data_IF_496877816904
#
_entry.id   IF_496877816904
#
_cell.length_a   1.000
_cell.length_b   1.000
_cell.length_c   1.000
_cell.angle_alpha   90.00
_cell.angle_beta   90.00
_cell.angle_gamma   90.00
#
_symmetry.space_group_name_H-M   'P 1'
#
loop_
_entity.id
_entity.type
_entity.pdbx_description
1 polymer ?
#
# COMPACT_ATOMS: atom_id res chain seq x y z
N UNK A 1 4.81 -2.77 -11.35
CA UNK A 1 4.51 -1.60 -11.19
C UNK A 1 3.14 -0.69 -11.35
N UNK A 2 3.20 0.14 -10.64
CA UNK A 2 2.04 0.11 -9.81
C UNK A 2 1.35 1.55 -11.23
N UNK A 3 0.36 1.75 -11.16
CA UNK A 3 -0.83 2.19 -11.97
C UNK A 3 -1.87 2.63 -11.72
N UNK A 4 -1.68 3.93 -12.02
CA UNK A 4 -3.16 4.87 -11.77
C UNK A 4 -4.72 4.20 -12.00
N UNK A 5 -5.61 4.15 -11.19
CA UNK A 5 -6.68 3.55 -11.75
C UNK A 5 -6.82 2.00 -11.47
N UNK A 6 -5.75 1.28 -10.71
CA UNK A 6 -5.47 0.08 -10.48
C UNK A 6 -5.77 -0.18 -8.65
N UNK A 7 -6.08 -1.03 -8.47
CA UNK A 7 -6.55 -1.40 -6.63
C UNK A 7 -4.91 -2.27 -6.29
N UNK A 8 -4.48 -2.16 -5.04
CA UNK A 8 -3.36 -2.67 -4.83
C UNK A 8 -3.53 -2.99 -3.17
N UNK A 9 -3.24 -4.07 -2.71
CA UNK A 9 -3.13 -4.26 -1.45
C UNK A 9 -1.94 -3.74 -0.84
N UNK A 10 -2.12 -3.37 0.66
CA UNK A 10 -0.98 -2.85 1.44
C UNK A 10 -0.22 -3.86 2.01
N UNK A 11 1.17 -3.72 1.83
CA UNK A 11 2.12 -4.87 2.67
C UNK A 11 1.51 -5.00 4.23
N UNK A 12 1.37 -6.23 4.26
CA UNK A 12 1.24 -6.69 5.85
C UNK A 12 2.10 -5.85 7.37
N UNK A 13 1.30 -4.83 7.54
CA UNK A 13 2.15 -3.84 8.38
C UNK A 13 2.22 -4.62 9.78
N UNK A 14 3.28 -5.21 10.42
CA UNK A 14 2.92 -5.26 11.59
C UNK A 14 1.95 -4.52 12.85
N UNK A 15 0.55 -4.37 13.23
CA UNK A 15 0.09 -3.34 13.68
C UNK A 15 -1.20 -2.99 12.90
N UNK A 16 -1.14 -2.79 12.22
CA UNK A 16 -2.42 -2.91 10.96
C UNK A 16 -2.70 -3.50 10.53
N UNK A 17 -3.52 -4.58 11.26
CA UNK A 17 -4.41 -5.59 10.82
C UNK A 17 -5.72 -5.53 10.03
N UNK A 18 -6.42 -4.57 10.83
CA UNK A 18 -7.76 -3.98 10.14
C UNK A 18 -7.54 -3.69 8.40
N UNK A 19 -7.21 -2.88 7.82
CA UNK A 19 -6.63 -2.45 6.35
C UNK A 19 -5.67 -2.99 5.72
N UNK A 20 -5.34 -4.21 6.37
CA UNK A 20 -4.48 -5.42 5.39
C UNK A 20 -5.18 -5.92 4.20
N UNK A 21 -6.18 -6.41 4.61
CA UNK A 21 -7.24 -7.23 3.30
C UNK A 21 -8.13 -5.93 2.23
N UNK A 22 -8.20 -4.42 2.72
CA UNK A 22 -8.43 -3.52 2.20
C UNK A 22 -7.63 -2.89 0.73
N UNK A 23 -8.33 -2.86 -0.06
CA UNK A 23 -7.58 -2.54 -1.87
C UNK A 23 -7.88 -1.12 -1.75
N UNK A 24 -6.58 -0.41 -1.85
CA UNK A 24 -6.67 1.00 -2.20
C UNK A 24 -6.43 1.35 -3.70
N UNK A 25 -7.16 2.00 -4.17
CA UNK A 25 -7.17 2.49 -5.57
C UNK A 25 -6.23 3.85 -5.78
N UNK A 26 -5.14 3.74 -6.53
CA UNK A 26 -4.21 4.58 -6.84
C UNK A 26 -4.62 5.14 -7.54
N UNK A 27 -4.62 6.82 -7.20
CA UNK A 27 -5.28 7.93 -7.47
C UNK A 27 -4.08 9.04 -8.27
N UNK A 28 -3.26 9.20 -7.39
CA UNK A 28 -1.82 10.25 -8.05
C UNK A 28 -0.56 9.07 -7.57
N UNK A 29 0.65 10.20 -8.32
CA UNK A 29 1.88 9.85 -8.02
C UNK A 29 2.45 11.22 -7.21
N UNK A 30 3.20 10.99 -6.21
CA UNK A 30 3.72 12.05 -5.55
C UNK A 30 5.18 12.12 -5.91
N UNK A 31 6.09 12.98 -5.59
CA UNK A 31 7.39 12.99 -5.91
C UNK A 31 8.24 11.57 -4.81
N UNK A 32 9.23 10.99 -5.84
CA UNK A 32 10.01 10.35 -5.04
C UNK A 32 9.58 8.89 -4.31
N UNK A 33 8.72 8.37 -5.04
CA UNK A 33 8.05 6.74 -5.15
C UNK A 33 6.92 6.83 -4.14
N UNK A 34 6.01 8.29 -4.11
CA UNK A 34 5.05 8.43 -3.03
C UNK A 34 3.90 8.05 -4.31
N UNK A 35 2.55 7.56 -3.25
CA UNK A 35 1.50 7.00 -4.07
C UNK A 35 0.44 7.85 -3.31
N UNK A 36 -0.72 8.56 -3.82
CA UNK A 36 -1.79 8.71 -3.32
C UNK A 36 -2.73 8.11 -3.68
N UNK A 37 -3.84 7.56 -2.71
CA UNK A 37 -4.57 6.30 -2.65
C UNK A 37 -5.50 6.52 -2.09
N UNK A 38 -6.97 5.61 -2.61
CA UNK A 38 -8.12 6.12 -1.79
C UNK A 38 -8.51 4.83 -1.04
N UNK A 39 -9.08 4.86 0.08
CA UNK A 39 -9.45 3.18 0.11
C UNK A 39 -11.33 3.48 -0.52
N UNK A 40 -11.45 1.97 -0.45
CA UNK A 40 -13.47 1.99 -0.84
C UNK A 40 -14.22 3.11 -0.01
N UNK A 41 -13.57 3.08 1.90
CA UNK A 41 -14.79 4.27 2.44
C UNK A 41 -14.77 5.36 1.88
N UNK A 42 -13.65 5.51 1.24
CA UNK A 42 -13.43 7.61 0.52
C UNK A 42 -12.42 7.83 0.92
N UNK A 43 -11.81 7.42 1.80
CA UNK A 43 -10.63 8.03 2.95
C UNK A 43 -9.18 8.15 1.76
N UNK A 44 -8.42 8.82 2.28
CA UNK A 44 -7.11 9.50 1.45
C UNK A 44 -5.96 9.11 2.01
N UNK A 45 -4.78 8.13 1.53
CA UNK A 45 -3.78 7.88 1.91
C UNK A 45 -2.94 7.68 0.90
N UNK A 46 -1.48 8.73 1.60
CA UNK A 46 -0.23 8.11 0.85
C UNK A 46 0.33 7.42 1.67
N UNK A 47 0.95 6.33 0.31
CA UNK A 47 1.94 5.24 0.41
C UNK A 47 3.39 5.55 -0.04
N UNK A 48 4.70 4.82 0.59
CA UNK A 48 5.29 4.58 -0.83
C UNK A 48 4.77 3.52 -1.37
N UNK A 49 5.45 3.55 -3.04
CA UNK A 49 5.15 2.22 -3.53
C UNK A 49 5.57 0.99 -3.18
N UNK A 50 6.54 1.12 -2.46
CA UNK A 50 7.23 -0.05 -1.92
C UNK A 50 6.18 -1.05 -0.82
N UNK A 51 5.07 -0.34 -0.25
CA UNK A 51 4.13 -0.35 0.89
C UNK A 51 3.02 -1.35 -0.33
N UNK A 52 2.77 -0.97 -1.77
CA UNK A 52 1.98 -1.75 -2.48
C UNK A 52 2.00 -2.76 -3.16
N UNK A 53 1.15 -3.75 -2.88
CA UNK A 53 1.35 -5.18 -3.58
C UNK A 53 0.04 -4.80 -4.68
N UNK A 54 0.37 -5.23 -5.91
CA UNK A 54 -0.09 -6.15 -6.86
C UNK A 54 -1.37 -7.54 -6.18
N UNK A 55 -2.59 -7.51 -6.04
CA UNK A 55 -3.14 -8.60 -5.52
C UNK A 55 -3.01 -9.74 -6.55
N UNK A 56 -2.95 -9.77 -7.34
CA UNK A 56 -2.37 -10.36 -8.93
C UNK A 56 -0.99 -11.04 -8.92
N UNK A 57 -0.22 -10.47 -8.58
CA UNK A 57 1.36 -10.62 -8.26
C UNK A 57 1.53 -10.71 -6.51
N UNK A 58 1.31 -11.72 -5.60
CA UNK A 58 1.45 -12.15 -4.66
C UNK A 58 2.73 -12.60 -4.08
N UNK A 59 4.09 -12.27 -4.69
CA UNK A 59 5.26 -13.39 -4.59
C UNK A 59 6.52 -12.48 -3.77
N UNK A 60 5.59 -10.74 -3.25
CA UNK A 60 6.58 -9.95 -2.93
C UNK A 60 6.71 -9.66 -1.68
N UNK A 61 5.41 -10.41 -0.76
CA UNK A 61 5.24 -10.15 0.51
C UNK A 61 5.62 -10.17 2.25
N UNK A 62 7.27 -10.20 1.74
CA UNK A 62 7.74 -10.07 2.99
C UNK A 62 8.63 -8.68 3.27
N UNK A 63 8.17 -7.57 3.39
CA UNK A 63 9.10 -6.16 3.86
C UNK A 63 9.75 -6.65 5.30
N UNK A 64 10.55 -7.15 5.21
CA UNK A 64 11.33 -7.20 6.57
C UNK A 64 11.22 -5.66 7.75
N UNK A 65 10.33 -5.20 8.05
CA UNK A 65 10.30 -3.90 8.58
C UNK A 65 10.69 -4.04 10.07
N UNK A 66 11.95 -4.11 10.17
CA UNK A 66 12.38 -3.73 11.58
C UNK A 66 12.03 -2.49 12.06
N UNK A 67 11.14 -3.04 13.27
CA UNK A 67 10.51 -1.97 13.85
C UNK A 67 11.79 -2.15 15.15
N UNK A 68 12.19 -0.67 14.95
CA UNK A 68 12.78 -0.48 16.52
C UNK A 68 11.85 0.45 17.46
N UNK A 69 11.93 -0.59 18.31
CA UNK A 69 11.12 0.53 19.35
C UNK A 69 12.63 1.31 20.27
N UNK A 70 11.78 2.19 20.63
CA UNK A 70 12.52 3.28 21.24
C UNK A 70 12.05 3.55 22.65
#
# INVERSE_FOLDING_TARGET
MIEIGKKYRLKKLKGWFEKDSEEFTVVCFGEHNIVGCVAPDGERYVFDKDFLIDPDKPDEIYADIKITEG
#
